data_IF_357305877670
#
_entry.id   IF_357305877670
#
_cell.length_a   1.000
_cell.length_b   1.000
_cell.length_c   1.000
_cell.angle_alpha   90.00
_cell.angle_beta   90.00
_cell.angle_gamma   90.00
#
_symmetry.space_group_name_H-M   'P 1'
#
loop_
_entity.id
_entity.type
_entity.pdbx_description
1 polymer ?
#
# COMPACT_ATOMS: atom_id res chain seq x y z
N UNK A 1 6.75 0.51 3.63
CA UNK A 1 5.70 -0.20 3.97
C UNK A 1 6.47 0.08 5.49
N UNK A 2 5.31 0.65 6.27
CA UNK A 2 5.74 1.68 7.44
C UNK A 2 6.02 0.21 8.43
N UNK A 3 7.32 0.12 8.96
CA UNK A 3 7.61 -1.22 9.57
C UNK A 3 5.91 -1.42 11.32
N UNK A 4 5.99 -3.00 11.23
CA UNK A 4 4.63 -3.18 11.96
C UNK A 4 5.16 -2.20 13.30
N UNK A 5 6.53 -2.31 13.81
CA UNK A 5 6.92 -0.78 15.01
C UNK A 5 5.90 0.05 15.17
N UNK A 6 6.07 1.09 14.30
CA UNK A 6 5.37 2.48 14.32
C UNK A 6 4.00 2.14 14.28
N UNK A 7 3.28 1.35 13.56
CA UNK A 7 1.83 1.32 14.29
C UNK A 7 1.78 0.46 15.40
N UNK A 8 2.77 0.14 16.50
CA UNK A 8 2.54 -0.34 17.70
C UNK A 8 2.56 1.07 18.59
N UNK A 9 4.14 1.38 18.50
CA UNK A 9 4.00 2.85 18.74
C UNK A 9 2.75 3.95 18.85
N UNK A 10 1.81 4.13 17.73
CA UNK A 10 0.86 4.79 17.62
C UNK A 10 -0.25 4.17 18.46
N UNK A 11 -0.81 2.74 18.27
CA UNK A 11 -1.00 2.27 19.28
C UNK A 11 -1.12 2.41 21.32
N UNK A 12 0.22 2.33 21.29
CA UNK A 12 0.68 2.58 22.44
C UNK A 12 0.48 4.09 22.96
N UNK A 13 0.68 5.00 22.18
CA UNK A 13 0.84 6.51 22.36
C UNK A 13 -0.73 6.88 22.34
N UNK A 14 -2.01 5.76 21.65
CA UNK A 14 -2.88 6.38 21.67
C UNK A 14 -4.00 5.85 23.34
N UNK A 15 -3.18 4.30 23.86
CA UNK A 15 -4.02 3.75 24.79
C UNK A 15 -3.41 4.82 26.00
N UNK A 16 -1.99 5.09 25.84
CA UNK A 16 -1.93 6.11 27.17
C UNK A 16 -2.78 7.54 26.62
N UNK A 17 -2.98 8.01 25.89
CA UNK A 17 -3.72 9.33 25.66
C UNK A 17 -5.10 9.23 26.78
N UNK A 18 -5.87 8.15 26.07
CA UNK A 18 -6.78 7.31 26.83
C UNK A 18 -6.95 7.15 28.48
N UNK A 19 -5.81 6.64 28.64
CA UNK A 19 -5.46 6.67 30.20
C UNK A 19 -5.59 7.85 30.84
N UNK A 20 -4.80 9.34 29.91
CA UNK A 20 -4.59 10.21 30.88
C UNK A 20 -5.78 11.03 30.95
N UNK A 21 -6.96 10.41 30.19
CA UNK A 21 -8.23 11.47 29.67
C UNK A 21 -9.08 10.67 30.27
N UNK A 22 -8.92 9.30 31.02
CA UNK A 22 -9.63 9.16 31.73
C UNK A 22 -9.49 9.47 33.46
N UNK A 23 -8.02 9.79 33.47
CA UNK A 23 -7.87 10.01 34.65
C UNK A 23 -8.02 11.35 34.95
N UNK A 24 -8.28 12.34 33.74
CA UNK A 24 -8.86 13.22 33.89
C UNK A 24 -9.55 14.10 34.03
N UNK A 25 -10.89 12.82 33.92
CA UNK A 25 -12.34 12.75 33.98
C UNK A 25 -12.63 12.57 35.52
N UNK A 26 -11.59 11.02 35.83
CA UNK A 26 -12.19 11.04 37.24
C UNK A 26 -12.11 12.05 38.31
N UNK A 27 -10.70 12.71 38.19
CA UNK A 27 -9.97 13.53 38.70
C UNK A 27 -11.39 15.09 39.00
N UNK A 28 -11.91 15.47 37.37
CA UNK A 28 -13.01 16.57 37.26
C UNK A 28 -14.48 16.06 38.45
N UNK A 29 -14.52 14.99 38.05
CA UNK A 29 -15.48 14.14 38.77
C UNK A 29 -15.33 14.11 40.26
N UNK A 30 -14.18 13.95 40.56
CA UNK A 30 -13.78 14.12 41.87
C UNK A 30 -13.97 15.62 42.33
N UNK A 31 -13.39 16.42 41.62
CA UNK A 31 -13.19 18.00 42.47
C UNK A 31 -15.04 18.55 42.69
N UNK A 32 -15.59 17.83 41.76
CA UNK A 32 -17.30 18.42 41.58
C UNK A 32 -17.80 18.15 43.00
N UNK A 33 -17.18 16.81 43.12
CA UNK A 33 -17.93 15.90 44.44
C UNK A 33 -17.71 16.18 45.58
N UNK A 34 -16.15 17.20 45.35
CA UNK A 34 -15.83 17.13 47.05
C UNK A 34 -15.44 19.03 46.81
N UNK A 35 -16.51 19.99 46.02
CA UNK A 35 -17.04 21.18 46.05
C UNK A 35 -15.46 22.34 46.21
N UNK A 36 -14.66 20.95 45.69
CA UNK A 36 -12.64 22.13 45.38
C UNK A 36 -12.78 22.48 43.88
N UNK A 37 -14.02 23.42 43.27
CA UNK A 37 -13.72 23.86 42.19
C UNK A 37 -12.22 24.58 41.55
N UNK A 38 -11.42 24.75 42.68
CA UNK A 38 -10.56 25.76 42.31
C UNK A 38 -9.14 24.96 42.10
N UNK A 39 -9.06 23.57 42.23
CA UNK A 39 -8.10 22.95 41.94
C UNK A 39 -7.18 22.89 40.51
N UNK A 40 -5.63 23.20 40.28
CA UNK A 40 -5.78 22.77 39.06
C UNK A 40 -5.44 21.15 38.70
N UNK A 41 -5.54 20.88 37.76
CA UNK A 41 -5.06 19.61 37.33
C UNK A 41 -3.65 18.78 37.63
N UNK A 42 -3.59 18.29 37.85
CA UNK A 42 -2.28 17.23 38.30
C UNK A 42 -1.47 17.30 37.50
N UNK A 43 -0.03 17.85 37.17
CA UNK A 43 0.93 18.20 36.57
C UNK A 43 1.42 16.92 35.82
N UNK A 44 1.38 15.60 36.62
CA UNK A 44 1.70 14.33 36.39
C UNK A 44 0.31 14.26 35.05
N UNK A 45 -0.44 14.33 35.28
CA UNK A 45 -1.54 13.72 34.16
C UNK A 45 -1.88 14.98 32.95
N UNK A 46 -1.28 15.97 33.56
CA UNK A 46 -0.47 17.11 31.87
C UNK A 46 0.34 16.87 31.46
N UNK A 47 1.39 16.44 31.78
CA UNK A 47 2.73 15.61 31.37
C UNK A 47 2.60 14.51 30.50
N UNK A 48 1.82 13.44 31.15
CA UNK A 48 1.58 12.16 30.30
C UNK A 48 0.72 11.98 28.67
N UNK A 49 0.01 13.30 29.22
CA UNK A 49 -1.02 13.72 27.69
C UNK A 49 -0.44 14.19 26.85
N UNK A 50 0.76 15.25 27.22
CA UNK A 50 1.42 15.78 26.39
C UNK A 50 3.02 14.50 26.13
N UNK A 51 2.79 14.08 26.34
CA UNK A 51 4.52 12.88 26.12
C UNK A 51 3.37 11.93 25.21
N UNK A 52 2.18 11.33 25.61
CA UNK A 52 1.43 10.47 24.83
C UNK A 52 1.38 11.45 23.78
N UNK A 53 0.85 12.53 23.39
CA UNK A 53 0.32 13.24 21.89
C UNK A 53 1.26 13.69 20.91
N UNK A 54 2.41 13.92 21.58
CA UNK A 54 3.69 13.65 20.88
C UNK A 54 4.49 12.28 20.40
N UNK A 55 4.11 11.64 20.91
CA UNK A 55 4.56 10.38 20.98
C UNK A 55 4.06 9.77 19.61
N UNK A 56 2.41 10.17 19.53
CA UNK A 56 1.46 9.52 19.03
C UNK A 56 1.49 10.30 17.60
N UNK A 57 1.51 11.59 17.38
CA UNK A 57 2.48 12.63 16.23
C UNK A 57 3.71 11.75 15.62
N UNK A 58 4.31 11.73 16.40
CA UNK A 58 5.72 11.38 15.77
C UNK A 58 5.88 9.76 15.17
N UNK A 59 5.04 8.87 15.78
CA UNK A 59 4.52 7.50 15.30
C UNK A 59 3.38 7.84 13.97
N UNK A 60 2.81 8.83 13.83
CA UNK A 60 2.07 8.63 12.61
C UNK A 60 2.71 9.23 11.38
N UNK A 61 3.26 10.22 11.42
CA UNK A 61 4.24 10.89 10.26
C UNK A 61 5.35 9.70 10.31
N UNK A 62 5.78 8.68 10.78
CA UNK A 62 6.49 7.91 10.29
C UNK A 62 5.63 6.72 9.63
N UNK A 63 4.37 6.80 9.93
CA UNK A 63 3.27 5.59 9.00
C UNK A 63 2.73 6.38 7.73
N UNK A 64 2.66 7.93 7.84
CA UNK A 64 1.92 8.43 6.78
C UNK A 64 3.05 7.96 5.08
N UNK A 65 3.83 7.65 5.16
CA UNK A 65 5.00 6.99 4.21
C UNK A 65 6.33 8.40 3.83
N UNK A 66 7.07 7.33 3.12
CA UNK A 66 7.75 7.85 2.30
C UNK A 66 7.80 9.20 1.31
N UNK A 67 8.26 10.22 1.44
CA UNK A 67 8.08 10.98 -0.25
C UNK A 67 9.01 10.67 -1.24
N UNK A 68 8.51 10.88 -2.30
CA UNK A 68 8.87 9.96 -3.54
C UNK A 68 9.25 11.40 -4.48
N UNK A 69 10.51 11.30 -5.35
CA UNK A 69 10.94 12.00 -6.10
C UNK A 69 10.11 12.34 -6.92
N UNK A 70 10.03 13.93 -7.12
CA UNK A 70 9.26 14.58 -8.40
C UNK A 70 9.25 14.16 -9.43
N UNK A 71 10.74 14.25 -9.96
CA UNK A 71 11.23 14.15 -11.41
C UNK A 71 10.89 12.60 -11.98
N UNK A 72 10.26 12.75 -12.74
CA UNK A 72 9.66 11.65 -13.84
C UNK A 72 10.72 10.80 -14.35
N UNK A 73 11.88 10.99 -14.58
CA UNK A 73 13.31 10.54 -15.56
C UNK A 73 13.97 10.01 -14.21
N UNK A 74 13.97 10.08 -12.95
CA UNK A 74 14.19 9.36 -11.41
C UNK A 74 13.58 7.61 -11.76
N UNK A 75 12.48 8.12 -12.31
CA UNK A 75 11.39 6.52 -12.17
C UNK A 75 11.79 5.62 -13.71
N UNK A 76 12.54 6.33 -14.52
CA UNK A 76 12.48 5.86 -16.03
C UNK A 76 14.11 5.35 -16.09
N UNK A 77 14.62 5.86 -15.03
CA UNK A 77 16.32 5.06 -14.93
C UNK A 77 16.15 3.75 -14.59
N UNK A 78 15.53 3.38 -14.24
CA UNK A 78 15.17 1.63 -13.36
C UNK A 78 14.61 1.07 -14.93
N UNK A 79 13.84 1.31 -16.12
CA UNK A 79 13.43 0.81 -16.92
C UNK A 79 14.30 0.37 -18.30
N UNK A 80 14.13 -0.69 -18.31
CA UNK A 80 15.21 -1.36 -19.39
C UNK A 80 14.29 -1.36 -20.52
N UNK A 81 14.89 -1.07 -22.14
CA UNK A 81 14.04 -1.14 -22.65
C UNK A 81 13.11 -2.58 -23.61
N UNK A 82 13.64 -3.54 -23.10
CA UNK A 82 12.72 -4.82 -22.91
C UNK A 82 11.32 -5.01 -22.27
N UNK A 83 11.49 -4.09 -21.18
CA UNK A 83 9.88 -4.10 -20.46
C UNK A 83 9.00 -3.14 -21.08
N UNK A 84 9.44 -1.33 -22.08
CA UNK A 84 8.82 -0.78 -22.42
C UNK A 84 8.21 -1.00 -23.90
N UNK A 85 9.48 -1.94 -24.78
CA UNK A 85 8.79 -2.94 -25.90
C UNK A 85 7.78 -3.68 -26.02
N UNK A 86 7.98 -4.05 -24.32
CA UNK A 86 6.36 -5.16 -24.31
C UNK A 86 5.09 -4.54 -24.29
N UNK A 87 4.43 -4.63 -25.33
CA UNK A 87 2.81 -4.01 -25.55
C UNK A 87 1.71 -5.37 -25.18
N UNK A 88 1.04 -5.12 -24.20
CA UNK A 88 0.36 -6.29 -23.73
C UNK A 88 -0.96 -6.34 -25.05
N UNK A 89 -1.39 -4.69 -25.28
CA UNK A 89 -2.35 -4.67 -26.61
C UNK A 89 -1.98 -5.50 -27.94
N UNK A 90 -0.98 -6.13 -28.43
CA UNK A 90 -0.45 -6.50 -29.76
C UNK A 90 0.22 -8.06 -29.08
N UNK A 91 -0.11 -8.54 -28.38
CA UNK A 91 0.65 -10.01 -28.02
C UNK A 91 -0.10 -10.72 -29.28
N UNK A 92 1.15 -11.46 -29.91
CA UNK A 92 0.74 -12.50 -30.78
C UNK A 92 1.61 -14.02 -30.27
N UNK A 93 0.46 -14.73 -29.81
CA UNK A 93 1.09 -16.20 -29.14
C UNK A 93 1.49 -17.39 -30.22
N UNK A 94 1.67 -16.42 -31.35
CA UNK A 94 2.16 -17.52 -32.53
C UNK A 94 3.58 -17.18 -32.74
N UNK A 95 4.63 -17.68 -31.59
CA UNK A 95 5.63 -17.91 -31.03
C UNK A 95 6.57 -18.90 -30.94
N UNK A 96 7.90 -19.63 -30.95
CA UNK A 96 8.60 -20.70 -30.67
C UNK A 96 8.68 -21.06 -29.37
N UNK A 97 8.38 -20.07 -28.09
CA UNK A 97 8.00 -21.09 -26.79
C UNK A 97 6.67 -21.29 -26.66
N UNK A 98 5.55 -21.42 -27.90
CA UNK A 98 4.67 -22.49 -28.09
C UNK A 98 5.29 -24.42 -28.07
N UNK A 99 6.00 -24.44 -28.84
CA UNK A 99 6.47 -25.43 -29.26
C UNK A 99 7.87 -25.82 -27.94
N UNK A 100 8.39 -24.76 -27.63
CA UNK A 100 9.50 -25.30 -26.61
C UNK A 100 9.24 -25.41 -25.10
N UNK A 101 7.72 -24.93 -24.59
CA UNK A 101 7.02 -25.02 -23.32
C UNK A 101 5.87 -25.58 -22.83
N UNK A 102 5.55 -26.78 -24.43
CA UNK A 102 4.56 -27.35 -24.46
C UNK A 102 4.11 -28.51 -23.25
N UNK A 103 3.22 -28.39 -22.14
CA UNK A 103 3.14 -29.31 -21.77
C UNK A 103 1.97 -30.41 -22.08
N UNK A 104 2.31 -31.73 -21.91
CA UNK A 104 2.17 -32.87 -22.64
C UNK A 104 0.55 -33.10 -22.58
N UNK A 105 -0.53 -32.44 -21.52
CA UNK A 105 -1.50 -32.31 -21.80
C UNK A 105 -2.75 -31.11 -22.05
N UNK A 106 -2.25 -30.66 -23.31
CA UNK A 106 -3.06 -29.65 -23.62
C UNK A 106 -3.21 -30.01 -25.14
N UNK A 107 -4.21 -30.71 -25.50
CA UNK A 107 -5.40 -31.06 -26.57
C UNK A 107 -5.20 -29.49 -27.12
N UNK A 108 -4.96 -29.88 -28.82
CA UNK A 108 -5.14 -28.63 -29.60
C UNK A 108 -6.37 -27.55 -29.81
N UNK A 109 -6.97 -26.67 -28.96
CA UNK A 109 -7.88 -25.95 -29.36
C UNK A 109 -7.93 -25.64 -30.79
N UNK A 110 -8.94 -25.82 -31.26
CA UNK A 110 -9.28 -25.72 -32.71
C UNK A 110 -9.77 -24.23 -33.02
N UNK A 111 -9.54 -23.27 -32.77
CA UNK A 111 -9.70 -21.79 -32.94
C UNK A 111 -8.97 -21.16 -33.18
N UNK A 112 -7.71 -21.69 -34.03
CA UNK A 112 -6.81 -20.80 -34.92
C UNK A 112 -7.88 -20.69 -35.99
N UNK A 113 -8.92 -20.26 -35.81
CA UNK A 113 -9.33 -19.47 -37.27
C UNK A 113 -8.11 -18.48 -38.28
N UNK A 114 -7.53 -19.16 -38.76
CA UNK A 114 -6.21 -19.26 -39.79
C UNK A 114 -6.75 -18.07 -40.52
N UNK A 115 -6.61 -16.96 -40.76
CA UNK A 115 -7.06 -16.34 -42.10
C UNK A 115 -6.68 -17.06 -43.10
N UNK A 116 -7.50 -17.50 -43.95
CA UNK A 116 -7.36 -18.36 -45.00
C UNK A 116 -5.94 -17.29 -46.08
N UNK A 117 -4.64 -17.81 -46.00
CA UNK A 117 -3.42 -17.58 -46.62
C UNK A 117 -3.62 -17.46 -48.10
N UNK A 118 -4.07 -15.82 -48.69
CA UNK A 118 -4.65 -15.23 -49.59
C UNK A 118 -3.89 -16.24 -50.97
N UNK A 119 -2.50 -16.67 -50.74
CA UNK A 119 -1.56 -17.36 -51.18
C UNK A 119 -1.96 -18.84 -51.91
N UNK A 120 -2.83 -18.98 -51.17
CA UNK A 120 -3.28 -20.24 -51.67
C UNK A 120 -4.74 -20.19 -52.72
N UNK A 121 -5.43 -19.71 -53.00
CA UNK A 121 -6.51 -19.37 -53.60
C UNK A 121 -6.00 -18.88 -55.17
N UNK A 122 -4.98 -18.41 -55.23
CA UNK A 122 -4.03 -18.30 -56.25
C UNK A 122 -3.60 -19.20 -57.50
N UNK A 123 -3.73 -20.24 -56.67
CA UNK A 123 -3.17 -21.81 -57.31
C UNK A 123 -4.46 -22.65 -57.65
N UNK A 124 -5.36 -22.26 -57.57
CA UNK A 124 -6.78 -22.93 -58.43
C UNK A 124 -7.19 -22.60 -59.68
N UNK A 125 -6.64 -21.74 -60.25
CA UNK A 125 -7.54 -21.15 -61.86
C UNK A 125 -6.88 -20.90 -62.88
N UNK A 126 -6.07 -22.74 -63.33
CA UNK A 126 -5.88 -23.25 -64.26
C UNK A 126 -5.95 -24.65 -64.29
#
# INVERSE_FOLDING_TARGET
MASSFWKGVVGVGLFALAHAAFSAAQHRSYMRLTEKEHETLPIDIVLQTLLSFVMTCYGIVHIAGEFKDMDASSELKNKTFDTLRNHPSFYLFNHRGRVLFRTPKEEPSSNQQALPNPIRLRKLEH
#
